data_IF_267901943596
#
_entry.id   IF_267901943596
#
_cell.length_a   1.000
_cell.length_b   1.000
_cell.length_c   1.000
_cell.angle_alpha   90.00
_cell.angle_beta   90.00
_cell.angle_gamma   90.00
#
_symmetry.space_group_name_H-M   'P 1'
#
loop_
_entity.id
_entity.type
_entity.pdbx_description
1 polymer ?
#
# COMPACT_ATOMS: atom_id res chain seq x y z
N UNK A 1 0.35 -13.40 -17.47
CA UNK A 1 -0.20 -12.54 -17.24
C UNK A 1 0.10 -11.25 -16.81
N UNK A 2 0.50 -10.21 -17.58
CA UNK A 2 0.92 -8.76 -16.96
C UNK A 2 0.02 -7.49 -17.32
N UNK A 3 -1.05 -7.33 -18.02
CA UNK A 3 -1.88 -6.54 -17.95
C UNK A 3 -3.00 -6.46 -17.09
N UNK A 4 -3.29 -5.24 -16.61
CA UNK A 4 -4.18 -4.60 -15.62
C UNK A 4 -5.93 -5.21 -15.87
N UNK A 5 -6.10 -5.34 -17.20
CA UNK A 5 -7.47 -5.93 -17.62
C UNK A 5 -6.94 -7.11 -17.16
N UNK A 6 -6.29 -7.88 -17.75
CA UNK A 6 -6.48 -8.95 -17.74
C UNK A 6 -6.90 -9.70 -16.13
N UNK A 7 -5.52 -8.95 -15.59
CA UNK A 7 -5.93 -9.53 -13.76
C UNK A 7 -7.36 -9.02 -13.05
N UNK A 8 -7.62 -8.10 -13.92
CA UNK A 8 -8.84 -8.15 -13.00
C UNK A 8 -10.45 -8.89 -13.65
N UNK A 9 -9.86 -8.93 -15.17
CA UNK A 9 -11.11 -9.70 -15.52
C UNK A 9 -10.71 -11.78 -15.01
N UNK A 10 -9.80 -12.08 -15.06
CA UNK A 10 -9.43 -13.27 -13.83
C UNK A 10 -9.60 -13.72 -12.27
N UNK A 11 -9.82 -12.51 -11.84
CA UNK A 11 -10.42 -11.84 -10.68
C UNK A 11 -12.03 -12.44 -10.53
N UNK A 12 -12.42 -11.05 -11.52
CA UNK A 12 -14.05 -11.47 -12.14
C UNK A 12 -14.41 -12.70 -12.13
N UNK A 13 -13.81 -13.03 -13.12
CA UNK A 13 -14.16 -15.02 -13.43
C UNK A 13 -13.74 -16.01 -12.19
N UNK A 14 -13.42 -15.84 -11.30
CA UNK A 14 -12.53 -16.70 -10.40
C UNK A 14 -13.55 -16.21 -9.57
N UNK A 15 -14.77 -15.15 -9.31
CA UNK A 15 -15.51 -14.76 -8.14
C UNK A 15 -16.94 -14.56 -8.64
N UNK A 16 -17.60 -15.52 -9.55
CA UNK A 16 -18.82 -15.40 -10.30
C UNK A 16 -19.88 -15.09 -9.09
N UNK A 17 -20.04 -14.56 -7.90
CA UNK A 17 -20.75 -14.52 -6.40
C UNK A 17 -20.76 -12.83 -6.81
N UNK A 18 -19.91 -12.15 -7.58
CA UNK A 18 -19.82 -10.74 -8.21
C UNK A 18 -21.34 -10.26 -8.43
N UNK A 19 -21.55 -11.02 -9.26
CA UNK A 19 -23.20 -11.03 -10.18
C UNK A 19 -24.25 -10.34 -8.78
N UNK A 20 -23.90 -11.45 -7.74
CA UNK A 20 -24.90 -11.33 -6.57
C UNK A 20 -24.79 -9.67 -6.10
N UNK A 21 -23.70 -9.59 -6.24
CA UNK A 21 -23.51 -7.45 -5.68
C UNK A 21 -24.22 -6.80 -7.09
N UNK A 22 -24.05 -7.27 -8.09
CA UNK A 22 -24.72 -6.59 -9.14
C UNK A 22 -26.46 -6.64 -8.89
N UNK A 23 -26.79 -7.68 -8.44
CA UNK A 23 -28.20 -7.86 -8.27
C UNK A 23 -28.69 -7.46 -7.06
N UNK A 24 -28.12 -7.66 -6.12
CA UNK A 24 -28.29 -6.51 -4.86
C UNK A 24 -28.53 -5.01 -4.41
N UNK A 25 -27.22 -4.68 -5.59
CA UNK A 25 -27.74 -3.35 -5.64
C UNK A 25 -28.44 -2.93 -6.47
N UNK A 26 -29.37 -3.64 -7.29
CA UNK A 26 -30.54 -3.08 -8.56
C UNK A 26 -30.73 -1.54 -8.69
N UNK A 27 -29.38 -1.35 -9.46
CA UNK A 27 -29.36 -0.06 -9.88
C UNK A 27 -28.72 0.77 -8.82
N UNK A 28 -28.91 0.73 -7.94
CA UNK A 28 -28.26 1.62 -6.69
C UNK A 28 -26.64 1.46 -7.03
N UNK A 29 -26.12 2.86 -6.61
CA UNK A 29 -24.67 2.44 -6.87
C UNK A 29 -23.92 2.07 -5.51
N UNK A 30 -23.20 1.05 -5.39
CA UNK A 30 -22.30 1.98 -3.95
C UNK A 30 -21.50 2.43 -3.66
N UNK A 31 -22.17 2.62 -2.44
CA UNK A 31 -21.35 4.50 -1.57
C UNK A 31 -19.86 3.42 -0.73
N UNK A 32 -18.71 3.71 -1.59
CA UNK A 32 -17.61 4.20 -0.89
C UNK A 32 -17.31 5.12 -0.67
N UNK A 33 -16.38 5.36 0.83
CA UNK A 33 -15.54 6.39 0.97
C UNK A 33 -14.22 6.05 2.02
N UNK A 34 -13.56 6.88 1.46
CA UNK A 34 -11.51 6.40 1.70
C UNK A 34 -11.34 7.57 3.12
N UNK A 35 -10.39 7.14 3.83
CA UNK A 35 -9.51 7.80 4.70
C UNK A 35 -8.04 7.47 4.75
N UNK A 36 -7.81 8.22 4.95
CA UNK A 36 -5.95 7.86 4.36
C UNK A 36 -6.10 7.61 3.17
N UNK A 37 -7.11 8.61 2.06
CA UNK A 37 -7.01 8.04 0.80
C UNK A 37 -5.75 7.67 -0.18
N UNK A 38 -4.68 8.26 0.24
CA UNK A 38 -3.42 8.43 -0.88
C UNK A 38 -3.66 8.58 -2.18
N UNK A 39 -3.80 7.76 -3.14
CA UNK A 39 -4.17 8.01 -4.40
C UNK A 39 -5.08 7.11 -4.81
N UNK A 40 -6.25 6.69 -3.96
CA UNK A 40 -7.48 6.18 -4.54
C UNK A 40 -7.27 4.68 -4.81
N UNK A 41 -6.26 3.92 -4.59
CA UNK A 41 -6.76 2.74 -5.30
C UNK A 41 -7.60 1.89 -5.02
N UNK A 42 -8.29 2.22 -3.72
CA UNK A 42 -9.23 1.06 -3.60
C UNK A 42 -10.59 1.63 -4.69
N UNK A 43 -10.77 2.79 -4.83
CA UNK A 43 -11.84 3.24 -6.26
C UNK A 43 -11.13 2.79 -7.97
N UNK A 44 -10.13 2.97 -7.49
CA UNK A 44 -9.31 2.41 -9.10
C UNK A 44 -9.44 1.04 -8.86
N UNK A 45 -9.33 0.25 -8.18
CA UNK A 45 -9.80 -1.64 -7.85
C UNK A 45 -11.25 -2.14 -8.26
N UNK A 46 -12.36 -1.04 -7.73
CA UNK A 46 -13.64 -1.51 -7.68
C UNK A 46 -14.08 -0.68 -9.22
N UNK A 47 -13.61 0.13 -9.72
CA UNK A 47 -14.25 0.67 -11.22
C UNK A 47 -13.35 -0.57 -12.11
N UNK A 48 -12.38 -1.12 -12.34
CA UNK A 48 -11.68 -2.47 -12.66
C UNK A 48 -12.48 -3.45 -12.94
N UNK A 49 -12.98 -3.98 -11.41
CA UNK A 49 -14.01 -4.46 -11.08
C UNK A 49 -14.90 -4.97 -11.88
N UNK A 50 -15.89 -3.50 -11.99
CA UNK A 50 -17.29 -2.84 -12.13
C UNK A 50 -16.96 -3.33 -14.27
N UNK A 51 -16.06 -2.75 -14.60
CA UNK A 51 -15.35 -2.70 -16.07
C UNK A 51 -15.40 -4.25 -16.57
N UNK A 52 -14.49 -4.70 -15.56
CA UNK A 52 -14.53 -6.66 -16.09
C UNK A 52 -15.91 -7.30 -16.09
N UNK A 53 -16.47 -7.03 -14.97
CA UNK A 53 -17.94 -7.28 -14.89
C UNK A 53 -19.14 -7.37 -15.84
N UNK A 54 -18.85 -6.25 -16.52
CA UNK A 54 -19.67 -5.71 -17.54
C UNK A 54 -19.24 -6.99 -18.88
N UNK A 55 -18.38 -7.08 -19.32
CA UNK A 55 -18.29 -8.26 -19.96
C UNK A 55 -19.35 -9.36 -20.14
N UNK A 56 -19.47 -9.38 -18.69
CA UNK A 56 -20.43 -10.97 -18.50
C UNK A 56 -22.08 -10.78 -18.39
N UNK A 57 -22.15 -8.97 -18.85
CA UNK A 57 -23.41 -8.53 -18.73
C UNK A 57 -23.67 -7.89 -17.13
N UNK A 58 -23.03 -8.09 -15.75
CA UNK A 58 -23.74 -7.50 -14.97
C UNK A 58 -22.77 -6.41 -14.53
N UNK A 59 -22.93 -5.64 -13.99
CA UNK A 59 -22.06 -4.36 -13.55
C UNK A 59 -22.98 -3.77 -11.79
N UNK A 60 -21.52 -3.21 -11.77
CA UNK A 60 -22.61 -1.87 -10.37
C UNK A 60 -21.55 -0.79 -10.63
N UNK A 61 -22.41 0.89 -10.01
CA UNK A 61 -21.73 1.74 -9.93
C UNK A 61 -21.19 2.00 -8.66
N UNK A 62 -20.18 2.66 -8.65
CA UNK A 62 -19.13 3.38 -7.78
C UNK A 62 -19.87 4.69 -7.30
N UNK A 63 -20.30 5.05 -6.19
CA UNK A 63 -20.46 6.71 -5.56
C UNK A 63 -19.48 6.76 -4.87
N UNK A 64 -19.00 7.78 -4.95
CA UNK A 64 -17.59 8.48 -4.36
C UNK A 64 -18.18 9.43 -3.31
N UNK A 65 -18.23 8.66 -1.88
CA UNK A 65 -18.73 9.95 -1.04
C UNK A 65 -18.33 10.56 -0.21
N UNK A 66 -16.88 10.53 -0.28
CA UNK A 66 -15.91 11.30 0.14
C UNK A 66 -14.24 10.90 0.44
N UNK A 67 -13.25 11.80 0.32
CA UNK A 67 -12.36 11.09 0.59
C UNK A 67 -11.49 11.66 1.63
N UNK A 68 -10.55 11.40 2.71
CA UNK A 68 -10.25 12.08 3.08
C UNK A 68 -8.63 12.21 3.34
N UNK A 69 -7.42 12.94 3.12
CA UNK A 69 -6.13 13.11 3.10
C UNK A 69 -5.84 14.41 3.66
N UNK A 70 -4.57 13.99 4.11
CA UNK A 70 -3.73 15.41 4.82
C UNK A 70 -2.57 15.59 3.98
N UNK A 71 -2.43 14.76 3.22
CA UNK A 71 -1.00 15.18 1.87
C UNK A 71 -1.38 16.04 0.89
N UNK A 72 -0.73 17.63 0.41
CA UNK A 72 -1.44 18.45 0.09
C UNK A 72 -1.33 17.85 -1.42
N UNK A 73 0.04 17.25 -1.45
CA UNK A 73 0.15 16.98 -2.97
C UNK A 73 -0.74 15.93 -3.57
N UNK A 74 -1.18 15.13 -2.74
CA UNK A 74 -2.06 13.59 -2.86
C UNK A 74 -3.50 14.09 -3.01
N UNK A 75 -4.15 15.28 -1.88
CA UNK A 75 -5.16 15.91 -2.06
C UNK A 75 -5.26 15.99 -3.65
N UNK A 76 -4.38 16.99 -4.30
CA UNK A 76 -4.30 17.73 -5.57
C UNK A 76 -4.63 16.24 -6.49
N UNK A 77 -3.86 15.54 -6.12
CA UNK A 77 -4.20 13.87 -7.12
C UNK A 77 -5.63 13.85 -7.09
N UNK A 78 -5.73 13.49 -5.74
CA UNK A 78 -7.56 13.03 -5.13
C UNK A 78 -8.08 13.77 -6.42
N UNK A 79 -8.12 15.55 -6.27
CA UNK A 79 -9.10 16.54 -7.27
C UNK A 79 -8.96 16.45 -8.36
N UNK A 80 -7.74 16.58 -9.41
CA UNK A 80 -7.93 15.82 -10.68
C UNK A 80 -8.41 15.15 -11.12
N UNK A 81 -8.46 13.86 -10.30
CA UNK A 81 -8.59 12.29 -11.16
C UNK A 81 -10.01 11.87 -10.56
N UNK A 82 -9.99 12.20 -9.46
CA UNK A 82 -11.45 11.63 -8.56
C UNK A 82 -12.52 12.54 -8.86
N UNK A 83 -12.27 14.33 -8.27
CA UNK A 83 -13.21 14.91 -7.90
C UNK A 83 -14.51 14.30 -7.34
N UNK A 84 -13.93 14.35 -6.58
CA UNK A 84 -14.86 13.41 -4.86
C UNK A 84 -15.78 14.90 -4.65
N UNK A 85 -17.35 14.71 -4.15
CA UNK A 85 -17.75 15.62 -3.89
C UNK A 85 -17.37 16.40 -2.21
N UNK A 86 -16.87 15.39 -1.52
CA UNK A 86 -16.07 16.24 -0.22
C UNK A 86 -14.74 15.53 0.09
N UNK A 87 -13.58 16.52 -0.05
CA UNK A 87 -12.57 16.38 0.21
C UNK A 87 -11.76 16.54 1.39
N UNK A 88 -12.18 16.06 2.64
CA UNK A 88 -11.94 16.18 4.27
C UNK A 88 -9.72 16.33 4.08
N UNK A 89 -9.48 17.15 5.26
CA UNK A 89 -8.10 17.32 5.20
C UNK A 89 -7.91 16.65 6.20
N UNK A 90 -8.64 15.98 6.92
CA UNK A 90 -7.83 15.29 8.68
C UNK A 90 -8.78 14.60 8.88
N UNK A 91 -8.39 13.13 9.34
CA UNK A 91 -9.21 12.26 9.68
C UNK A 91 -9.47 12.27 11.39
N UNK A 92 -8.92 12.87 12.08
CA UNK A 92 -8.83 13.19 13.52
C UNK A 92 -10.31 13.92 13.33
N UNK A 93 -10.60 14.59 12.69
CA UNK A 93 -11.95 15.69 12.70
C UNK A 93 -13.17 14.78 12.15
N UNK A 94 -13.09 13.69 11.82
CA UNK A 94 -14.32 13.23 11.31
C UNK A 94 -15.24 11.86 12.49
N UNK A 95 -14.94 11.81 13.13
CA UNK A 95 -15.66 11.71 14.62
C UNK A 95 -16.83 12.75 15.32
N UNK A 96 -16.64 14.05 14.69
CA UNK A 96 -17.00 15.15 14.65
C UNK A 96 -18.76 15.10 14.05
N UNK A 97 -19.53 15.94 14.19
CA UNK A 97 -20.53 16.08 13.15
C UNK A 97 -20.02 17.06 11.73
N UNK A 98 -19.21 17.60 12.03
CA UNK A 98 -18.52 18.30 11.07
C UNK A 98 -16.99 18.68 10.75
N UNK A 99 -16.42 18.35 9.29
CA UNK A 99 -15.05 18.55 9.30
C UNK A 99 -14.50 19.96 8.43
N UNK A 100 -13.24 19.67 7.98
CA UNK A 100 -12.63 20.86 7.41
C UNK A 100 -12.44 20.24 6.26
N UNK A 101 -12.68 20.77 5.10
CA UNK A 101 -12.25 20.13 3.42
C UNK A 101 -10.58 20.59 3.48
N UNK A 102 -10.67 19.85 2.12
CA UNK A 102 -8.86 20.28 1.73
C UNK A 102 -8.45 21.99 1.43
N UNK A 103 -9.52 22.21 1.49
CA UNK A 103 -10.35 23.77 0.74
C UNK A 103 -10.37 24.99 1.85
N UNK A 104 -10.51 24.39 3.23
CA UNK A 104 -10.60 25.27 4.46
C UNK A 104 -12.25 25.49 4.74
N UNK A 105 -13.00 25.11 3.93
CA UNK A 105 -14.56 24.76 4.35
C UNK A 105 -14.78 23.82 5.59
N UNK A 106 -15.95 25.02 6.21
CA UNK A 106 -16.56 23.60 7.89
C UNK A 106 -17.35 23.12 7.00
N UNK A 107 -17.90 21.57 6.71
CA UNK A 107 -18.65 21.01 6.42
C UNK A 107 -19.31 20.11 6.77
N UNK A 108 -20.80 19.22 6.67
CA UNK A 108 -21.21 18.14 7.55
C UNK A 108 -20.14 17.01 6.95
N UNK A 109 -20.25 15.83 7.92
CA UNK A 109 -19.90 14.41 7.60
C UNK A 109 -20.85 13.57 7.05
N UNK A 110 -20.58 13.49 5.35
CA UNK A 110 -21.87 12.75 5.45
C UNK A 110 -21.60 10.89 5.93
N UNK A 111 -22.57 9.87 5.90
CA UNK A 111 -23.10 8.97 6.36
C UNK A 111 -23.25 8.22 5.19
N UNK A 112 -24.15 6.87 5.75
CA UNK A 112 -24.40 6.27 4.81
C UNK A 112 -24.06 5.78 3.81
N UNK A 113 -22.73 5.23 3.93
CA UNK A 113 -21.59 4.38 2.77
C UNK A 113 -22.05 2.89 3.42
N UNK A 114 -21.68 2.01 2.26
CA UNK A 114 -22.15 0.99 2.40
C UNK A 114 -20.47 0.28 2.62
N UNK A 115 -19.58 0.85 2.09
CA UNK A 115 -17.94 0.59 2.08
C UNK A 115 -16.69 1.39 3.01
N UNK A 116 -16.12 1.64 3.79
CA UNK A 116 -15.21 2.44 4.30
C UNK A 116 -14.03 1.76 3.79
N UNK A 117 -12.83 2.09 3.27
CA UNK A 117 -11.60 1.50 3.19
C UNK A 117 -10.82 2.77 3.38
N UNK A 118 -9.66 2.21 4.58
CA UNK A 118 -8.82 3.31 4.84
C UNK A 118 -7.21 2.67 5.39
N UNK A 119 -6.55 3.31 5.22
CA UNK A 119 -5.07 2.77 5.27
C UNK A 119 -4.45 4.21 6.31
N UNK A 120 -4.89 3.66 7.64
CA UNK A 120 -4.37 4.63 8.54
C UNK A 120 -2.99 4.87 8.36
N UNK A 121 -2.45 5.82 9.06
CA UNK A 121 -1.30 5.73 9.07
C UNK A 121 0.03 4.63 9.48
N UNK A 122 0.76 4.22 9.21
CA UNK A 122 1.76 3.17 9.45
C UNK A 122 2.90 3.55 10.69
N UNK A 123 3.39 5.09 10.40
CA UNK A 123 4.54 5.44 11.74
C UNK A 123 4.45 5.13 12.54
N UNK A 124 4.10 4.79 13.40
CA UNK A 124 4.41 4.12 14.85
C UNK A 124 4.40 2.89 14.80
N UNK A 125 3.93 2.13 14.32
CA UNK A 125 4.31 0.85 14.01
C UNK A 125 5.25 -0.11 12.75
N UNK A 126 5.61 0.86 12.70
CA UNK A 126 6.37 0.51 11.13
C UNK A 126 8.09 -0.05 11.47
N UNK A 127 8.48 -1.01 11.41
CA UNK A 127 9.91 -1.34 11.82
C UNK A 127 10.50 -0.40 11.22
N UNK A 128 10.39 0.20 10.65
CA UNK A 128 11.70 1.44 10.08
C UNK A 128 11.76 3.05 11.19
N UNK A 129 10.63 2.78 12.03
CA UNK A 129 10.37 4.04 13.63
C UNK A 129 11.49 3.10 14.28
N UNK A 130 11.88 4.02 15.17
CA UNK A 130 13.71 4.10 16.17
C UNK A 130 12.88 4.21 17.49
N UNK A 131 11.32 4.79 17.42
CA UNK A 131 10.70 5.28 18.35
C UNK A 131 9.42 4.63 18.34
N UNK A 132 8.82 3.60 18.27
CA UNK A 132 7.77 3.41 18.32
C UNK A 132 6.57 3.07 19.15
N UNK A 133 5.39 3.68 18.76
CA UNK A 133 4.64 4.04 19.99
C UNK A 133 3.05 2.80 20.09
N UNK A 134 2.39 2.18 20.81
CA UNK A 134 1.38 2.06 21.07
C UNK A 134 0.45 2.82 20.17
N UNK A 135 -1.09 1.63 20.29
CA UNK A 135 -2.10 2.44 19.42
C UNK A 135 -2.77 3.45 20.38
N UNK A 136 -2.51 3.41 21.64
CA UNK A 136 -3.14 4.55 23.27
C UNK A 136 -2.32 5.07 23.49
N UNK A 137 -0.59 5.04 22.54
CA UNK A 137 0.40 6.04 23.16
C UNK A 137 0.14 7.46 22.71
N UNK A 138 -0.56 7.57 22.07
CA UNK A 138 -0.69 9.30 21.21
C UNK A 138 -0.03 9.41 20.09
N UNK A 139 0.37 8.81 19.35
CA UNK A 139 0.84 9.04 18.26
C UNK A 139 0.53 9.02 16.88
N UNK A 140 0.72 9.52 16.06
CA UNK A 140 -0.05 9.90 14.75
C UNK A 140 -0.49 8.72 14.38
N UNK A 141 -0.25 7.19 14.17
CA UNK A 141 -1.11 5.93 13.74
C UNK A 141 -2.13 5.94 14.93
N UNK A 142 -2.02 6.02 16.37
CA UNK A 142 -3.07 6.07 16.92
C UNK A 142 -3.96 7.34 16.70
N UNK A 143 -3.50 8.81 16.51
CA UNK A 143 -4.90 9.43 15.91
C UNK A 143 -5.79 9.22 15.02
N UNK A 144 -5.09 8.92 13.80
CA UNK A 144 -5.39 8.86 12.29
C UNK A 144 -6.41 7.39 12.73
N UNK A 145 -5.98 6.31 13.33
CA UNK A 145 -6.95 5.37 13.68
C UNK A 145 -8.11 5.26 14.34
N UNK A 146 -7.90 6.20 15.89
CA UNK A 146 -9.48 6.77 16.72
C UNK A 146 -9.75 7.64 15.91
N UNK A 147 -9.73 8.71 14.79
CA UNK A 147 -10.34 9.37 13.92
C UNK A 147 -11.25 8.29 13.46
N UNK A 148 -11.05 7.48 12.71
CA UNK A 148 -11.39 7.01 11.52
C UNK A 148 -12.51 5.77 12.63
N UNK A 149 -12.43 5.64 13.46
CA UNK A 149 -12.58 4.50 14.63
C UNK A 149 -13.96 5.28 15.06
N UNK A 150 -14.07 6.65 15.50
CA UNK A 150 -15.15 7.16 15.85
C UNK A 150 -15.99 7.59 14.44
N UNK A 151 -15.41 7.37 13.03
CA UNK A 151 -16.67 7.87 12.46
C UNK A 151 -17.27 6.75 12.21
N UNK A 152 -16.55 5.48 11.99
CA UNK A 152 -17.10 4.06 12.19
C UNK A 152 -18.26 3.58 13.61
N UNK A 153 -18.08 4.39 14.27
CA UNK A 153 -18.92 4.14 15.74
C UNK A 153 -20.49 4.74 15.49
N UNK A 154 -20.05 5.99 14.66
CA UNK A 154 -21.09 7.27 14.38
C UNK A 154 -22.18 6.75 13.48
N UNK A 155 -20.90 6.60 11.96
CA UNK A 155 -21.77 6.30 10.71
C UNK A 155 -22.16 4.65 10.41
N UNK A 156 -21.51 3.84 11.05
CA UNK A 156 -21.78 2.28 10.70
C UNK A 156 -21.78 2.01 9.42
N UNK A 157 -20.98 1.85 9.12
CA UNK A 157 -20.92 1.92 7.36
C UNK A 157 -20.95 -0.11 7.62
N UNK A 158 -21.84 -0.55 6.41
CA UNK A 158 -21.73 -2.21 6.32
C UNK A 158 -20.39 -3.02 6.61
N UNK A 159 -19.17 -2.43 5.68
CA UNK A 159 -18.57 -3.08 5.74
C UNK A 159 -16.80 -1.91 5.77
N UNK A 160 -15.79 -2.28 6.45
CA UNK A 160 -14.78 -2.11 6.75
C UNK A 160 -12.97 -2.89 6.15
N UNK A 161 -12.15 -1.90 5.31
CA UNK A 161 -11.07 -2.52 5.08
C UNK A 161 -10.05 -1.70 5.97
N UNK A 162 -9.55 -2.23 6.64
CA UNK A 162 -8.06 -1.75 7.07
C UNK A 162 -7.08 -2.10 6.30
N UNK A 163 -5.70 -0.96 6.17
CA UNK A 163 -4.51 -1.44 5.52
C UNK A 163 -3.60 -1.15 6.01
N UNK A 164 -2.71 -1.93 6.70
CA UNK A 164 -1.38 -1.28 7.37
C UNK A 164 -0.35 -2.30 7.60
N UNK A 165 1.04 -1.64 7.93
CA UNK A 165 2.18 -2.41 7.98
C UNK A 165 2.05 -3.95 8.83
N UNK A 166 2.85 -5.15 8.23
CA UNK A 166 2.02 -6.36 9.05
C UNK A 166 2.54 -6.56 10.47
N UNK A 167 3.39 -5.49 11.13
CA UNK A 167 3.57 -5.57 12.13
C UNK A 167 2.89 -4.53 13.29
N UNK A 168 1.64 -3.81 12.86
CA UNK A 168 0.40 -3.03 13.01
C UNK A 168 0.21 -3.73 14.09
N UNK A 169 -0.45 -3.87 15.39
CA UNK A 169 -0.81 -3.71 16.66
C UNK A 169 -2.57 -4.41 16.06
N UNK A 170 -2.90 -5.51 15.46
CA UNK A 170 -3.88 -6.25 14.59
C UNK A 170 -4.99 -7.19 15.94
N UNK A 171 -4.48 -7.33 16.95
CA UNK A 171 -5.04 -8.14 18.05
C UNK A 171 -5.61 -7.09 18.65
N UNK A 172 -5.26 -5.50 18.63
CA UNK A 172 -5.74 -4.93 19.33
C UNK A 172 -6.94 -3.86 18.45
N UNK A 173 -6.34 -4.07 17.23
CA UNK A 173 -7.22 -3.33 16.51
C UNK A 173 -8.80 -4.21 16.32
N UNK A 174 -8.59 -5.38 16.42
CA UNK A 174 -9.92 -6.23 16.27
C UNK A 174 -10.30 -6.42 17.31
N UNK A 175 -9.94 -6.20 18.75
CA UNK A 175 -10.65 -5.90 19.58
C UNK A 175 -11.33 -4.84 20.00
N UNK A 176 -10.71 -3.49 19.68
CA UNK A 176 -11.37 -2.17 19.12
C UNK A 176 -12.24 -2.15 18.40
N UNK A 177 -12.60 -2.93 17.39
CA UNK A 177 -13.92 -2.89 16.60
C UNK A 177 -14.86 -3.78 17.07
N UNK A 178 -14.52 -4.81 17.58
CA UNK A 178 -15.29 -6.02 18.97
C UNK A 178 -16.25 -5.02 19.57
N UNK A 179 -15.67 -3.92 20.45
CA UNK A 179 -16.11 -3.35 21.36
C UNK A 179 -17.13 -2.12 20.68
N UNK A 180 -17.55 -2.33 19.49
CA UNK A 180 -18.80 -1.61 18.78
C UNK A 180 -19.10 -2.47 17.76
N UNK A 181 -19.18 -3.88 18.04
CA UNK A 181 -19.96 -4.62 17.39
C UNK A 181 -19.64 -4.90 15.92
N UNK A 182 -18.40 -4.74 16.09
CA UNK A 182 -17.77 -5.33 14.48
C UNK A 182 -17.44 -6.54 14.65
N UNK A 183 -17.37 -7.66 13.85
CA UNK A 183 -16.83 -8.74 13.40
C UNK A 183 -15.80 -8.74 12.56
N UNK A 184 -14.03 -8.46 12.94
CA UNK A 184 -13.48 -8.17 12.36
C UNK A 184 -12.04 -9.53 12.19
N UNK A 185 -12.08 -9.95 10.93
CA UNK A 185 -10.54 -11.05 10.82
C UNK A 185 -9.57 -10.30 10.20
N UNK A 186 -8.54 -10.05 10.67
CA UNK A 186 -7.09 -9.74 9.72
C UNK A 186 -6.32 -10.89 9.43
N UNK A 187 -5.50 -10.44 8.23
CA UNK A 187 -4.46 -11.22 7.45
C UNK A 187 -3.49 -10.41 6.81
N UNK A 188 -2.31 -11.39 6.79
CA UNK A 188 -1.22 -10.74 5.87
C UNK A 188 -1.45 -11.29 4.54
N UNK A 189 -1.04 -10.45 3.54
CA UNK A 189 -0.76 -10.54 1.99
C UNK A 189 0.42 -10.03 1.32
N UNK A 190 0.97 -10.63 0.63
CA UNK A 190 2.10 -10.43 0.03
C UNK A 190 1.72 -10.16 -1.65
N UNK A 191 2.04 -8.85 -1.89
CA UNK A 191 1.57 -8.62 -3.60
C UNK A 191 2.41 -9.52 -4.93
N UNK A 192 3.26 -10.38 -4.71
CA UNK A 192 3.88 -11.46 -5.45
C UNK A 192 2.62 -12.64 -5.71
N UNK A 193 1.49 -12.93 -4.13
CA UNK A 193 0.69 -14.02 -4.41
C UNK A 193 -0.66 -13.56 -5.29
N UNK A 194 -0.08 -11.88 -5.79
CA UNK A 194 -1.63 -11.57 -6.31
C UNK A 194 -1.17 -10.77 -7.38
N UNK A 195 -0.59 -11.72 -8.84
CA UNK A 195 -0.24 -11.28 -10.60
C UNK A 195 1.16 -10.03 -10.10
N UNK A 196 1.10 -9.12 -9.26
CA UNK A 196 2.05 -8.92 -9.49
C UNK A 196 3.71 -9.12 -8.94
N UNK A 197 4.77 -9.06 -9.97
CA UNK A 197 5.70 -9.45 -9.37
C UNK A 197 6.86 -8.73 -8.36
N UNK A 198 6.58 -8.27 -7.58
CA UNK A 198 6.93 -7.93 -6.37
C UNK A 198 6.90 -7.68 -5.07
N UNK A 199 7.26 -8.41 -4.17
CA UNK A 199 7.05 -9.00 -2.51
C UNK A 199 6.86 -7.50 -1.71
N UNK A 200 5.61 -7.28 -1.75
CA UNK A 200 5.04 -6.29 -0.51
C UNK A 200 4.01 -6.73 -0.10
N UNK A 201 4.91 -6.69 1.36
CA UNK A 201 4.28 -7.90 2.49
C UNK A 201 3.16 -6.45 3.32
N UNK A 202 1.72 -6.71 3.33
CA UNK A 202 0.86 -5.66 4.31
C UNK A 202 -0.10 -6.60 4.89
N UNK A 203 -0.78 -6.51 6.23
CA UNK A 203 -1.69 -6.62 6.66
C UNK A 203 -3.25 -5.44 6.70
N UNK A 204 -3.79 -6.68 6.21
CA UNK A 204 -5.56 -6.27 6.09
C UNK A 204 -6.18 -6.59 7.28
N UNK A 205 -7.44 -5.86 7.66
CA UNK A 205 -7.99 -6.64 8.36
C UNK A 205 -9.80 -6.18 7.97
N UNK A 206 -10.51 -6.94 7.73
CA UNK A 206 -12.14 -6.55 7.19
C UNK A 206 -12.68 -6.56 8.48
N UNK A 207 -13.57 -5.83 8.33
CA UNK A 207 -14.34 -5.61 9.18
C UNK A 207 -16.05 -5.47 9.02
N UNK A 208 -17.27 -6.18 9.17
CA UNK A 208 -18.11 -6.32 9.25
C UNK A 208 -19.62 -6.11 10.04
N UNK A 209 -20.46 -4.72 9.73
CA UNK A 209 -20.95 -4.84 11.02
C UNK A 209 -22.28 -5.35 11.42
N UNK A 210 -22.01 -6.14 12.98
CA UNK A 210 -22.47 -7.26 13.52
C UNK A 210 -23.94 -7.10 13.41
N UNK A 211 -24.50 -5.76 13.77
CA UNK A 211 -25.82 -5.45 14.00
C UNK A 211 -26.57 -5.30 12.88
N UNK A 212 -26.01 -4.55 11.47
CA UNK A 212 -26.58 -4.96 10.18
C UNK A 212 -26.59 -6.78 9.75
N UNK A 213 -25.65 -7.18 10.37
CA UNK A 213 -25.56 -8.85 9.38
C UNK A 213 -26.28 -9.41 10.14
N UNK A 214 -26.74 -9.10 11.38
CA UNK A 214 -27.88 -10.33 12.52
C UNK A 214 -29.21 -9.44 12.17
N UNK A 215 -29.45 -8.95 11.55
CA UNK A 215 -30.93 -7.89 10.95
C UNK A 215 -30.78 -8.56 10.02
N UNK A 216 -30.22 -9.07 8.59
CA UNK A 216 -30.21 -10.00 7.94
C UNK A 216 -30.28 -11.21 7.94
N UNK A 217 -30.41 -11.87 9.27
CA UNK A 217 -29.57 -12.95 9.70
C UNK A 217 -28.95 -13.85 9.21
N UNK A 218 -27.51 -13.21 9.28
CA UNK A 218 -25.50 -13.23 9.21
C UNK A 218 -25.33 -13.26 9.94
N UNK A 219 -23.94 -14.12 10.28
CA UNK A 219 -22.82 -13.91 10.93
C UNK A 219 -22.09 -13.18 10.59
N UNK A 220 -21.54 -11.48 10.97
CA UNK A 220 -20.64 -10.61 11.34
C UNK A 220 -19.47 -11.62 11.22
N UNK A 221 -18.75 -12.65 12.43
CA UNK A 221 -18.01 -13.27 11.99
C UNK A 221 -18.23 -14.44 10.97
N UNK A 222 -18.57 -15.02 10.78
CA UNK A 222 -18.80 -15.59 9.48
C UNK A 222 -18.50 -15.14 8.29
N UNK A 223 -19.16 -13.99 7.89
CA UNK A 223 -18.76 -13.60 6.91
C UNK A 223 -17.14 -12.60 6.50
N UNK A 224 -16.48 -12.32 7.80
CA UNK A 224 -15.31 -12.09 8.02
C UNK A 224 -14.00 -13.26 7.64
N UNK A 225 -15.13 -14.81 8.11
CA UNK A 225 -14.42 -15.56 7.67
C UNK A 225 -13.90 -16.45 5.91
N UNK A 226 -15.48 -16.00 5.21
CA UNK A 226 -15.74 -16.56 4.40
C UNK A 226 -15.15 -15.21 3.29
N UNK A 227 -14.75 -14.33 3.75
CA UNK A 227 -14.30 -13.51 3.07
C UNK A 227 -12.41 -13.40 3.24
N UNK A 228 -12.06 -14.08 4.07
CA UNK A 228 -10.13 -14.36 4.01
C UNK A 228 -10.33 -15.60 3.26
N UNK A 229 -10.93 -16.47 3.16
CA UNK A 229 -11.23 -17.47 2.80
C UNK A 229 -11.22 -16.96 1.18
N UNK A 230 -12.08 -16.94 0.94
CA UNK A 230 -12.28 -16.17 -0.29
C UNK A 230 -10.80 -15.89 -1.28
N UNK A 231 -10.87 -14.47 -0.56
CA UNK A 231 -9.26 -14.06 -0.78
C UNK A 231 -8.21 -14.44 -1.03
N UNK A 232 -8.09 -15.43 -0.31
CA UNK A 232 -6.39 -16.58 -0.03
C UNK A 232 -6.58 -17.57 -1.39
N UNK A 233 -8.00 -17.90 -1.08
CA UNK A 233 -8.46 -18.59 -2.86
C UNK A 233 -8.52 -18.20 -4.21
N UNK A 234 -8.41 -16.73 -3.89
CA UNK A 234 -7.95 -15.98 -5.35
C UNK A 234 -6.10 -16.11 -5.61
N UNK A 235 -5.39 -16.39 -3.98
CA UNK A 235 -4.02 -16.25 -5.24
C UNK A 235 -3.83 -16.99 -5.95
N UNK A 236 -2.97 -16.01 -7.17
CA UNK A 236 -2.52 -16.55 -8.26
C UNK A 236 -0.92 -15.89 -8.09
N UNK A 237 0.04 -16.50 -8.13
CA UNK A 237 1.72 -15.78 -8.11
C UNK A 237 1.75 -14.99 -9.22
N UNK A 238 2.75 -14.01 -9.36
CA UNK A 238 3.25 -13.35 -11.15
C UNK A 238 3.45 -14.31 -11.84
N UNK A 239 3.02 -14.46 -12.83
CA UNK A 239 3.39 -15.44 -14.06
C UNK A 239 3.78 -15.20 -14.94
N UNK A 240 4.44 -13.80 -14.85
CA UNK A 240 5.50 -13.26 -15.93
C UNK A 240 6.62 -12.57 -15.57
N UNK A 241 7.55 -12.71 -15.91
CA UNK A 241 8.87 -11.54 -15.54
C UNK A 241 8.80 -10.13 -14.95
N UNK A 242 9.82 -9.48 -14.37
CA UNK A 242 9.69 -8.56 -14.16
C UNK A 242 9.29 -7.08 -15.37
N UNK A 243 10.42 -7.64 -15.94
CA UNK A 243 10.49 -6.41 -17.26
C UNK A 243 8.78 -6.53 -17.73
N UNK A 244 8.21 -7.13 -18.09
CA UNK A 244 6.95 -7.21 -18.65
C UNK A 244 5.97 -5.65 -17.62
N UNK A 245 6.69 -5.15 -16.66
CA UNK A 245 6.09 -4.28 -16.13
C UNK A 245 6.46 -2.78 -16.44
N UNK A 246 8.13 -3.09 -16.71
CA UNK A 246 8.85 -2.12 -17.03
C UNK A 246 8.45 -1.32 -18.46
N UNK A 247 8.61 0.21 -18.57
CA UNK A 247 9.05 0.55 -19.68
C UNK A 247 9.85 0.20 -20.54
N UNK A 248 9.68 0.00 -21.81
CA UNK A 248 10.47 -0.13 -23.16
C UNK A 248 11.78 0.94 -22.50
N UNK A 249 13.43 0.74 -22.66
CA UNK A 249 13.85 1.17 -22.99
C UNK A 249 14.74 2.35 -23.66
N UNK A 250 13.48 3.14 -25.11
CA UNK A 250 13.06 4.16 -25.56
C UNK A 250 11.95 4.85 -25.37
N UNK A 251 11.24 4.31 -24.72
CA UNK A 251 10.01 5.23 -23.86
C UNK A 251 10.84 6.61 -23.82
N UNK A 252 10.65 7.69 -24.25
CA UNK A 252 10.63 9.25 -23.94
C UNK A 252 10.59 9.60 -22.27
N UNK A 253 9.73 8.94 -21.63
CA UNK A 253 9.59 8.70 -20.02
C UNK A 253 11.32 8.55 -19.17
N UNK A 254 11.58 7.31 -20.03
CA UNK A 254 12.81 7.19 -19.43
C UNK A 254 13.66 8.21 -19.83
N UNK A 255 13.68 8.66 -21.00
CA UNK A 255 14.64 9.59 -21.69
C UNK A 255 14.60 10.87 -20.45
N UNK A 256 13.30 11.23 -20.07
CA UNK A 256 13.59 12.28 -19.13
C UNK A 256 13.82 11.98 -18.52
N UNK A 257 13.24 11.20 -17.46
CA UNK A 257 13.49 10.77 -15.74
C UNK A 257 15.36 10.37 -16.37
N UNK A 258 15.52 9.98 -16.81
CA UNK A 258 17.17 9.65 -17.27
C UNK A 258 18.15 11.23 -17.45
N UNK A 259 17.66 12.36 -18.05
CA UNK A 259 18.41 13.51 -18.47
C UNK A 259 17.67 14.25 -17.23
N UNK A 260 17.12 14.27 -16.29
CA UNK A 260 17.03 14.69 -14.99
C UNK A 260 17.43 14.44 -13.69
N UNK A 261 18.01 12.98 -14.07
CA UNK A 261 19.11 12.01 -13.09
C UNK A 261 20.31 12.75 -13.03
N UNK A 262 20.45 12.98 -14.58
CA UNK A 262 21.91 13.47 -14.48
C UNK A 262 21.81 14.89 -14.41
N UNK A 263 20.99 15.84 -14.71
CA UNK A 263 21.21 17.34 -14.17
C UNK A 263 20.56 17.62 -13.06
N UNK A 264 19.87 16.76 -11.61
CA UNK A 264 20.34 16.50 -10.40
C UNK A 264 21.69 15.93 -10.04
N UNK A 265 22.29 15.14 -10.68
CA UNK A 265 23.40 14.18 -10.18
C UNK A 265 24.53 15.44 -10.20
N UNK A 266 24.29 16.71 -11.11
CA UNK A 266 25.35 17.67 -11.61
C UNK A 266 25.69 18.71 -11.07
N UNK A 267 24.38 18.94 -9.53
CA UNK A 267 24.40 19.56 -8.64
C UNK A 267 25.05 19.21 -7.83
N UNK A 268 25.95 19.52 -6.50
CA UNK A 268 27.20 19.18 -5.59
C UNK A 268 26.35 18.56 -4.52
N UNK A 269 25.35 17.97 -4.48
CA UNK A 269 24.76 17.14 -3.74
C UNK A 269 25.55 16.21 -2.92
N UNK A 270 26.87 16.38 -2.21
CA UNK A 270 27.04 15.76 -1.20
C UNK A 270 25.73 15.36 -0.39
N UNK A 271 25.15 14.24 -0.31
CA UNK A 271 24.17 14.26 -0.03
C UNK A 271 24.39 14.04 1.09
N UNK A 272 23.36 14.98 2.08
CA UNK A 272 24.08 15.60 3.41
C UNK A 272 24.10 14.20 4.82
N UNK A 273 26.02 14.10 4.70
CA UNK A 273 26.30 13.02 5.55
C UNK A 273 25.20 12.19 6.60
N UNK A 274 24.43 11.14 5.51
CA UNK A 274 23.31 10.81 6.04
C UNK A 274 23.69 9.97 7.52
N UNK A 275 23.70 10.11 8.52
CA UNK A 275 24.35 8.65 9.45
C UNK A 275 23.42 7.51 9.05
N UNK A 276 24.68 6.75 8.82
CA UNK A 276 24.14 5.49 9.03
C UNK A 276 24.42 4.12 9.33
N UNK A 277 25.33 4.66 10.19
CA UNK A 277 25.89 3.95 11.53
C UNK A 277 24.94 2.29 11.80
N UNK A 278 23.91 3.05 12.35
CA UNK A 278 22.90 1.80 12.60
C UNK A 278 22.42 0.34 11.01
N UNK A 279 22.48 0.97 10.10
CA UNK A 279 22.77 0.50 8.68
C UNK A 279 23.74 -0.55 8.31
N UNK A 280 25.20 0.05 9.01
CA UNK A 280 26.32 -0.41 8.87
C UNK A 280 26.69 -1.27 9.89
N UNK A 281 25.93 -1.06 11.19
CA UNK A 281 26.41 -2.02 12.25
C UNK A 281 25.57 -3.62 11.68
N UNK A 282 24.26 -3.39 11.06
CA UNK A 282 23.56 -4.18 10.38
C UNK A 282 24.22 -5.28 9.34
N UNK A 283 24.72 -4.29 8.77
CA UNK A 283 25.62 -4.84 7.38
C UNK A 283 26.69 -5.80 7.59
N UNK A 284 27.24 -5.18 8.87
CA UNK A 284 28.95 -5.73 9.42
C UNK A 284 28.02 -6.87 10.39
N UNK A 285 27.46 -7.23 10.68
CA UNK A 285 26.61 -8.06 11.56
C UNK A 285 26.28 -9.31 10.04
N UNK A 286 25.71 -9.33 9.10
CA UNK A 286 25.25 -9.68 7.85
C UNK A 286 26.46 -10.13 7.16
N UNK A 287 27.47 -9.47 6.75
CA UNK A 287 29.21 -9.98 6.37
C UNK A 287 29.48 -11.05 7.37
N UNK A 288 29.39 -10.84 8.78
CA UNK A 288 29.80 -12.02 9.76
C UNK A 288 29.36 -13.08 9.83
N UNK A 289 27.74 -13.01 10.25
CA UNK A 289 27.53 -14.21 9.75
C UNK A 289 27.21 -14.99 8.74
N UNK A 290 27.65 -14.64 7.68
CA UNK A 290 27.63 -15.15 6.53
C UNK A 290 29.31 -15.45 6.15
N UNK A 291 30.05 -15.01 6.42
CA UNK A 291 31.75 -14.79 6.45
C UNK A 291 31.59 -14.51 4.83
N UNK A 292 30.90 -13.64 4.66
CA UNK A 292 31.12 -12.97 3.31
C UNK A 292 32.73 -11.66 2.92
N UNK A 293 33.07 -11.41 3.94
CA UNK A 293 34.57 -10.58 4.37
C UNK A 293 33.92 -9.37 3.90
N UNK A 294 35.25 -8.24 4.37
CA UNK A 294 34.96 -6.77 4.01
C UNK A 294 35.37 -6.03 2.57
N UNK A 295 35.67 -7.26 1.44
CA UNK A 295 35.90 -6.57 0.02
C UNK A 295 34.47 -5.99 -0.45
N UNK A 296 34.56 -5.04 -1.33
CA UNK A 296 33.78 -4.59 -2.18
C UNK A 296 33.63 -4.78 -3.96
N UNK A 297 33.64 -5.74 -3.98
CA UNK A 297 34.01 -6.25 -5.22
C UNK A 297 32.87 -5.25 -6.59
N UNK A 298 31.65 -5.03 -6.09
CA UNK A 298 30.48 -4.60 -7.30
C UNK A 298 31.38 -2.91 -7.33
N UNK A 299 31.14 -2.09 -6.14
CA UNK A 299 31.38 -0.85 -6.15
C UNK A 299 32.55 -0.16 -5.94
N UNK A 300 33.48 -0.87 -5.56
CA UNK A 300 35.40 -0.58 -4.98
C UNK A 300 34.54 0.83 -3.92
N UNK A 301 33.74 0.78 -3.67
CA UNK A 301 32.87 2.22 -2.86
C UNK A 301 34.30 2.70 -0.89
N UNK A 302 34.65 3.50 -1.05
CA UNK A 302 35.29 4.52 -0.02
C UNK A 302 34.67 5.31 0.45
N UNK A 303 35.68 5.57 2.14
CA UNK A 303 35.13 6.73 3.25
C UNK A 303 35.21 7.77 2.53
N UNK A 304 36.02 7.78 1.25
CA UNK A 304 36.12 9.32 0.49
C UNK A 304 35.14 9.23 -0.41
N UNK A 305 33.57 9.01 -0.30
CA UNK A 305 32.79 8.65 -1.18
C UNK A 305 33.02 8.44 -3.11
N UNK A 306 34.23 7.72 -2.95
CA UNK A 306 34.46 6.94 -3.76
C UNK A 306 33.57 5.91 -4.03
N UNK A 307 32.95 5.28 -5.36
CA UNK A 307 32.80 4.64 -5.78
C UNK A 307 32.24 4.11 -7.21
N UNK A 308 32.96 3.07 -7.87
CA UNK A 308 33.06 2.56 -9.30
C UNK A 308 32.25 1.31 -9.39
N UNK A 309 31.28 1.43 -10.07
CA UNK A 309 30.14 0.34 -10.33
C UNK A 309 31.00 -0.33 -12.09
N UNK A 310 30.68 -1.64 -11.94
CA UNK A 310 31.06 -1.55 -13.67
C UNK A 310 30.57 -1.23 -14.41
N UNK A 311 31.61 -1.13 -15.96
CA UNK A 311 31.13 0.03 -16.80
C UNK A 311 29.96 -0.64 -17.65
N UNK A 312 29.11 -1.61 -17.35
CA UNK A 312 28.08 -1.96 -18.28
C UNK A 312 26.85 -1.52 -17.07
N UNK A 313 27.21 -1.00 -16.19
CA UNK A 313 26.00 -0.57 -14.55
C UNK A 313 25.57 0.68 -15.53
N UNK A 314 24.66 1.54 -14.95
CA UNK A 314 23.99 3.13 -14.83
C UNK A 314 24.84 3.71 -13.98
N UNK A 315 26.38 4.37 -14.12
CA UNK A 315 27.27 5.07 -13.57
C UNK A 315 26.19 6.20 -12.71
N UNK A 316 25.57 7.10 -13.77
CA UNK A 316 24.90 8.17 -13.13
C UNK A 316 23.82 7.81 -11.72
N UNK A 317 23.33 6.64 -11.86
CA UNK A 317 22.57 6.21 -10.94
C UNK A 317 23.50 5.76 -9.19
N UNK A 318 24.32 5.09 -9.45
CA UNK A 318 25.08 4.64 -8.59
C UNK A 318 26.18 5.99 -7.76
N UNK A 319 26.07 6.80 -8.77
CA UNK A 319 26.31 8.45 -8.18
C UNK A 319 25.79 9.15 -7.05
N UNK A 320 24.72 8.96 -7.72
CA UNK A 320 23.24 9.70 -6.59
C UNK A 320 22.98 8.82 -5.63
N UNK A 321 23.53 7.48 -5.34
CA UNK A 321 23.12 6.39 -4.35
C UNK A 321 24.37 6.97 -2.80
N UNK A 322 23.73 6.17 -1.92
CA UNK A 322 24.33 6.62 -0.11
C UNK A 322 25.22 5.35 -0.29
N UNK A 323 25.96 5.39 1.05
CA UNK A 323 26.77 4.55 1.19
C UNK A 323 26.20 2.96 2.05
N UNK A 324 25.19 3.20 2.47
CA UNK A 324 24.16 2.17 2.77
C UNK A 324 23.70 1.31 1.79
N UNK A 325 23.49 1.67 0.43
CA UNK A 325 23.19 1.12 -0.64
C UNK A 325 24.04 0.53 -1.28
N UNK A 326 25.64 0.91 -1.79
CA UNK A 326 26.94 0.69 -2.04
C UNK A 326 26.72 -0.53 -1.53
N UNK A 327 27.00 -0.43 0.15
CA UNK A 327 27.68 -1.75 0.66
C UNK A 327 26.48 -2.75 0.83
N UNK A 328 25.10 -2.49 0.53
CA UNK A 328 24.21 -3.43 0.44
C UNK A 328 24.56 -4.11 -0.80
N UNK A 329 24.89 -3.67 -1.37
CA UNK A 329 25.12 -4.02 -2.82
C UNK A 329 26.29 -5.42 -3.21
N UNK A 330 26.83 -4.96 -2.12
CA UNK A 330 28.29 -5.31 -2.42
C UNK A 330 27.84 -7.43 -1.52
N UNK A 331 27.32 -7.17 0.25
CA UNK A 331 26.80 -7.81 0.51
C UNK A 331 25.78 -8.66 -0.68
N UNK A 332 25.13 -8.13 -1.14
CA UNK A 332 24.03 -9.13 -2.15
C UNK A 332 25.13 -9.92 -3.05
N UNK A 333 25.88 -8.90 -3.44
CA UNK A 333 27.01 -9.79 -4.31
C UNK A 333 27.78 -10.87 -4.33
N UNK A 334 28.32 -10.75 -3.00
CA UNK A 334 29.23 -11.86 -2.04
C UNK A 334 28.39 -12.88 -1.99
N UNK A 335 27.00 -12.47 -1.03
CA UNK A 335 26.08 -13.87 -0.54
C UNK A 335 26.03 -14.57 -1.99
N UNK A 336 25.48 -13.98 -3.36
CA UNK A 336 25.43 -14.99 -4.46
C UNK A 336 26.10 -15.56 -5.20
N UNK A 337 27.43 -15.17 -5.10
CA UNK A 337 29.06 -15.44 -4.96
C UNK A 337 29.27 -17.22 -4.42
N UNK A 338 28.80 -16.69 -2.93
CA UNK A 338 28.84 -17.73 -2.06
C UNK A 338 27.95 -19.16 -2.38
N UNK A 339 26.70 -18.93 -3.40
CA UNK A 339 26.37 -19.74 -3.32
C UNK A 339 26.35 -20.23 -5.31
N UNK A 340 27.46 -19.66 -5.51
CA UNK A 340 27.89 -20.32 -7.05
C UNK A 340 26.82 -19.49 -7.98
N UNK A 341 26.71 -18.34 -7.86
CA UNK A 341 25.88 -17.99 -8.72
C UNK A 341 26.17 -16.71 -8.83
N UNK A 342 26.37 -15.93 -10.01
CA UNK A 342 26.65 -14.53 -10.27
C UNK A 342 25.11 -13.84 -10.55
N UNK A 343 24.91 -12.89 -10.02
CA UNK A 343 24.18 -12.08 -9.88
C UNK A 343 24.19 -10.98 -11.39
N UNK A 344 25.24 -10.99 -11.67
CA UNK A 344 25.93 -9.57 -12.99
C UNK A 344 25.65 -10.68 -14.25
N UNK A 345 25.16 -12.06 -14.36
CA UNK A 345 24.89 -12.74 -15.42
C UNK A 345 23.62 -12.25 -16.53
N UNK A 346 23.89 -12.18 -17.29
CA UNK A 346 22.22 -10.99 -18.05
C UNK A 346 22.25 -12.31 -19.11
N UNK A 347 20.90 -13.01 -18.79
CA UNK A 347 20.59 -14.03 -19.98
C UNK A 347 20.29 -13.40 -21.46
#
# INVERSE_FOLDING_TARGET
MASIPDMFADIVKRMPELEKVSKHLNGRSLRVATMCSGTESPLLALGMISRAMAANGHTFKVEHVFSCEIEPFKQAYIERNFSPPILFRDVCELGGSKATTAYGALVDIPGNVDLLVAGTSCVDFSNLNNARLGIDAGGESSNTFHGMLNWVKRHRPAVVILENVCSAPWKEIVLKLQTIDYAAQPARFDTKQYYIPHTRTRGYCVAFDSRAAKKQGLDGLRLSEDWLERVKNMARPASCPLDTYLLEGDDPRIWTARAKLVQDAGVDRRAAKTDWGRCESRHQKERFNKELGSKRPMTGWDESGFCQPPDYAWGDWWKTQVERVWDLSDILYLTFAQRGIDPLFKS
#
